data_IF_620241068901
#
_entry.id   IF_620241068901
#
_cell.length_a   1.000
_cell.length_b   1.000
_cell.length_c   1.000
_cell.angle_alpha   90.00
_cell.angle_beta   90.00
_cell.angle_gamma   90.00
#
_symmetry.space_group_name_H-M   'P 1'
#
loop_
_entity.id
_entity.type
_entity.pdbx_description
1 polymer ?
#
# COMPACT_ATOMS: atom_id res chain seq x y z
N UNK A 1 9.98 20.78 -10.98
CA UNK A 1 10.71 19.29 -10.35
C UNK A 1 9.31 19.08 -10.31
N UNK A 2 9.32 17.70 -10.78
CA UNK A 2 8.27 16.25 -10.14
C UNK A 2 8.69 15.79 -9.34
N UNK A 3 8.52 15.50 -7.96
CA UNK A 3 9.32 14.99 -6.75
C UNK A 3 8.06 13.88 -6.54
N UNK A 4 8.55 12.48 -6.78
CA UNK A 4 7.79 11.23 -6.35
C UNK A 4 8.49 10.62 -4.72
N UNK A 5 7.55 11.11 -3.64
CA UNK A 5 7.62 11.03 -2.07
C UNK A 5 7.06 9.51 -1.59
N UNK A 6 8.03 9.04 -0.87
CA UNK A 6 7.27 7.92 -0.71
C UNK A 6 8.13 6.94 1.25
N UNK A 7 7.68 6.51 1.50
CA UNK A 7 8.11 5.16 2.16
C UNK A 7 8.45 3.89 2.00
N UNK A 8 10.08 3.41 2.32
CA UNK A 8 9.79 1.87 1.69
C UNK A 8 10.16 0.78 2.59
N UNK A 9 9.56 0.32 2.84
CA UNK A 9 9.95 -0.80 3.94
C UNK A 9 10.84 -2.27 3.12
N UNK A 10 10.26 -2.98 2.46
CA UNK A 10 10.54 -4.17 2.01
C UNK A 10 10.01 -4.52 0.39
N UNK A 11 9.28 -3.53 -0.18
CA UNK A 11 8.68 -4.10 -1.23
C UNK A 11 9.45 -3.96 -2.58
N UNK A 12 10.25 -4.45 -3.03
CA UNK A 12 11.66 -4.49 -3.59
C UNK A 12 10.64 -4.50 -5.03
N UNK A 13 10.15 -5.49 -5.38
CA UNK A 13 9.38 -5.56 -6.51
C UNK A 13 8.39 -4.51 -7.01
N UNK A 14 7.49 -4.23 -5.92
CA UNK A 14 6.46 -3.01 -6.10
C UNK A 14 7.38 -1.59 -6.49
N UNK A 15 8.71 -1.08 -5.80
CA UNK A 15 9.49 -0.03 -5.77
C UNK A 15 9.60 0.21 -7.40
N UNK A 16 10.34 -1.58 -7.96
CA UNK A 16 11.01 -1.39 -9.05
C UNK A 16 9.45 -1.41 -10.06
N UNK A 17 8.52 -1.58 -10.07
CA UNK A 17 7.34 -1.32 -10.48
C UNK A 17 6.58 0.26 -11.07
N UNK A 18 6.58 0.76 -9.46
CA UNK A 18 6.41 1.98 -8.91
C UNK A 18 7.39 3.20 -10.22
N UNK A 19 9.01 2.82 -9.91
CA UNK A 19 9.71 3.25 -10.98
C UNK A 19 9.37 3.44 -12.33
N UNK A 20 9.30 2.09 -13.11
CA UNK A 20 8.85 1.98 -14.10
C UNK A 20 7.77 2.75 -14.54
N UNK A 21 6.44 2.14 -13.96
CA UNK A 21 5.24 3.14 -14.31
C UNK A 21 5.52 4.79 -14.40
N UNK A 22 6.21 5.64 -13.43
CA UNK A 22 6.33 7.17 -13.28
C UNK A 22 7.61 7.53 -13.70
N UNK A 23 8.30 7.21 -14.20
CA UNK A 23 9.98 7.51 -14.80
C UNK A 23 9.54 8.42 -15.85
N UNK A 24 8.28 8.54 -16.98
CA UNK A 24 8.59 9.30 -17.81
C UNK A 24 7.70 11.17 -16.83
N UNK A 25 7.02 10.77 -16.34
CA UNK A 25 6.44 11.79 -15.54
C UNK A 25 7.42 12.41 -14.22
N UNK A 26 8.50 11.69 -13.96
CA UNK A 26 8.92 12.04 -12.50
C UNK A 26 10.60 12.63 -12.76
N UNK A 27 10.69 13.69 -12.16
CA UNK A 27 12.00 13.99 -12.19
C UNK A 27 13.06 13.54 -11.16
N UNK A 28 12.46 13.24 -9.72
CA UNK A 28 12.89 12.61 -8.17
C UNK A 28 11.86 11.60 -7.83
N UNK A 29 12.92 10.73 -7.50
CA UNK A 29 11.89 9.22 -6.48
C UNK A 29 12.76 9.44 -5.09
N UNK A 30 12.10 10.06 -4.13
CA UNK A 30 12.40 10.33 -3.01
C UNK A 30 11.98 8.85 -2.16
N UNK A 31 13.11 8.24 -2.12
CA UNK A 31 13.06 7.04 -1.54
C UNK A 31 13.60 7.08 0.48
N UNK A 32 12.39 7.14 1.15
CA UNK A 32 12.74 7.28 2.46
C UNK A 32 12.65 5.87 3.47
N UNK A 33 13.65 5.49 3.64
CA UNK A 33 13.82 4.18 4.62
C UNK A 33 14.53 4.05 6.24
N UNK A 34 13.37 4.07 6.86
CA UNK A 34 13.61 3.71 8.44
C UNK A 34 14.53 2.70 8.77
N UNK A 35 15.08 3.02 10.05
CA UNK A 35 16.06 1.52 10.58
C UNK A 35 14.93 0.88 11.59
N UNK A 36 14.05 1.29 11.28
CA UNK A 36 12.89 0.27 12.13
C UNK A 36 11.26 0.24 11.92
N UNK A 37 10.71 -0.53 11.88
CA UNK A 37 9.60 -0.97 11.73
C UNK A 37 8.74 0.12 12.36
N UNK A 38 6.86 0.00 12.18
CA UNK A 38 6.37 0.83 13.04
C UNK A 38 5.76 0.00 13.93
N UNK A 39 5.96 -1.07 14.10
CA UNK A 39 6.11 -2.12 14.94
C UNK A 39 7.22 -1.68 16.17
N UNK A 40 8.06 -1.45 15.61
CA UNK A 40 8.96 -1.05 16.42
C UNK A 40 10.49 -2.11 16.19
N UNK A 41 10.39 -2.70 15.42
CA UNK A 41 11.58 -4.03 14.99
C UNK A 41 12.34 -3.03 14.18
N UNK A 42 13.65 -3.86 14.92
CA UNK A 42 14.78 -3.14 13.72
C UNK A 42 15.19 -4.00 12.48
N UNK A 43 15.33 -3.23 11.44
CA UNK A 43 15.69 -3.76 9.89
C UNK A 43 16.61 -3.48 9.70
N UNK A 44 17.10 -4.28 8.20
CA UNK A 44 18.30 -4.04 7.55
C UNK A 44 17.53 -2.58 6.57
N UNK A 45 18.95 -1.97 5.94
CA UNK A 45 18.34 -0.81 5.17
C UNK A 45 18.39 -1.59 3.68
N UNK A 46 17.59 -2.16 3.16
CA UNK A 46 17.14 -2.97 2.09
C UNK A 46 16.79 -1.91 0.69
N UNK A 47 16.90 -1.56 0.37
CA UNK A 47 17.13 -0.32 -0.10
C UNK A 47 18.47 -0.31 -0.90
N UNK A 48 19.24 0.36 0.24
CA UNK A 48 20.75 0.04 0.19
C UNK A 48 21.31 -1.01 -0.35
N UNK A 49 20.84 -2.35 0.34
CA UNK A 49 21.38 -3.39 0.05
C UNK A 49 21.08 -4.27 -1.01
N UNK A 50 20.46 -3.17 -2.05
CA UNK A 50 19.53 -3.87 -2.90
C UNK A 50 19.58 -2.48 -4.64
N UNK A 51 20.59 -1.87 -3.87
CA UNK A 51 20.69 -0.42 -4.51
C UNK A 51 21.03 -0.76 -6.33
N UNK A 52 21.53 -1.88 -6.82
CA UNK A 52 22.02 -2.35 -8.06
C UNK A 52 20.87 -2.40 -8.98
N UNK A 53 20.07 -3.55 -8.17
CA UNK A 53 18.84 -3.30 -8.98
C UNK A 53 17.78 -2.53 -9.65
N UNK A 54 17.88 -1.02 -8.80
CA UNK A 54 17.63 0.48 -9.01
C UNK A 54 18.54 1.32 -10.09
N UNK A 55 19.56 1.29 -10.51
CA UNK A 55 20.57 1.50 -11.12
C UNK A 55 19.95 2.09 -12.36
N UNK A 56 19.20 1.67 -13.52
CA UNK A 56 18.48 2.60 -14.06
C UNK A 56 18.05 4.05 -13.83
N UNK A 57 17.62 4.17 -12.78
CA UNK A 57 16.70 5.10 -12.48
C UNK A 57 17.81 5.72 -10.96
N UNK A 58 18.79 5.61 -11.20
CA UNK A 58 19.99 6.28 -10.16
C UNK A 58 20.41 7.52 -9.93
N UNK A 59 20.34 8.62 -11.20
CA UNK A 59 20.06 9.67 -11.22
C UNK A 59 18.72 10.76 -11.10
N UNK A 60 17.59 9.65 -10.96
CA UNK A 60 16.84 10.20 -10.26
C UNK A 60 16.44 10.06 -8.80
N UNK A 61 17.13 9.27 -8.40
CA UNK A 61 16.91 8.60 -7.07
C UNK A 61 17.30 9.42 -5.34
N UNK A 62 16.55 10.11 -4.90
CA UNK A 62 17.07 10.88 -3.69
C UNK A 62 16.65 9.84 -2.15
N UNK A 63 18.02 9.26 -2.05
CA UNK A 63 17.78 8.48 -0.95
C UNK A 63 18.22 8.80 0.83
N UNK A 64 17.25 8.85 1.58
CA UNK A 64 17.49 8.94 2.80
C UNK A 64 17.02 8.03 3.56
N UNK A 65 17.79 7.81 4.76
CA UNK A 65 17.51 6.97 6.27
C UNK A 65 17.16 7.32 7.24
N UNK A 66 16.10 7.45 7.90
CA UNK A 66 15.31 7.87 9.08
C UNK A 66 15.94 6.51 9.96
N UNK A 67 16.92 7.34 10.80
CA UNK A 67 17.49 6.37 12.45
C UNK A 67 16.83 6.78 13.50
N UNK A 68 16.22 8.02 13.58
CA UNK A 68 15.83 8.74 14.74
C UNK A 68 14.28 8.58 14.71
N UNK A 69 13.18 7.53 14.16
CA UNK A 69 12.08 7.34 14.28
C UNK A 69 11.71 7.41 15.98
N UNK A 70 10.91 8.12 16.76
CA UNK A 70 10.40 8.44 18.06
C UNK A 70 8.46 7.93 17.49
N UNK A 71 8.06 7.56 18.94
CA UNK A 71 6.29 7.28 19.20
C UNK A 71 6.45 6.13 20.03
N UNK A 72 5.37 6.40 21.09
CA UNK A 72 5.15 5.69 22.11
C UNK A 72 3.97 4.27 21.41
N UNK A 73 3.73 4.69 20.13
CA UNK A 73 2.62 3.49 19.51
C UNK A 73 2.76 3.35 17.98
N UNK A 74 2.36 2.24 17.71
CA UNK A 74 2.67 2.15 15.80
C UNK A 74 1.95 3.07 14.94
N UNK A 75 0.95 3.64 15.46
CA UNK A 75 0.42 5.01 14.24
C UNK A 75 1.36 6.45 14.93
N UNK A 76 1.72 6.69 15.73
CA UNK A 76 3.20 7.87 15.96
C UNK A 76 4.30 7.36 15.42
N UNK A 77 4.79 6.56 15.25
CA UNK A 77 5.96 5.83 14.71
C UNK A 77 5.82 5.75 13.05
N UNK A 78 4.06 5.56 12.77
CA UNK A 78 4.08 5.34 11.15
C UNK A 78 3.80 7.39 10.99
N UNK A 79 3.17 7.86 11.67
CA UNK A 79 2.99 9.19 11.34
C UNK A 79 4.37 10.02 11.25
N UNK A 80 5.43 9.79 12.31
CA UNK A 80 7.07 10.31 12.09
C UNK A 80 7.46 9.69 11.10
N UNK A 81 7.31 8.47 10.33
CA UNK A 81 8.29 8.38 9.29
C UNK A 81 7.91 8.74 7.97
N UNK A 82 6.42 8.58 7.91
CA UNK A 82 5.15 9.73 7.35
C UNK A 82 6.00 11.31 6.99
N UNK A 83 5.98 11.61 8.42
CA UNK A 83 6.67 12.81 7.98
C UNK A 83 7.99 13.08 7.94
N UNK A 84 8.71 12.57 8.37
CA UNK A 84 10.09 12.45 7.77
C UNK A 84 11.06 12.92 6.90
N UNK A 85 9.90 11.99 5.74
CA UNK A 85 10.00 12.05 4.68
C UNK A 85 10.12 13.99 3.77
N UNK A 86 9.53 14.27 4.33
CA UNK A 86 9.38 15.74 4.07
C UNK A 86 10.98 16.70 3.99
N UNK A 87 11.42 16.01 4.97
CA UNK A 87 13.07 16.17 5.21
C UNK A 87 14.06 16.66 3.80
N UNK A 88 13.69 15.59 2.73
CA UNK A 88 14.38 15.48 1.85
C UNK A 88 13.67 16.83 0.87
N UNK A 89 12.74 17.82 0.85
CA UNK A 89 12.70 18.15 0.46
C UNK A 89 12.93 19.65 0.40
N UNK A 90 14.11 19.65 1.68
CA UNK A 90 14.68 21.21 2.27
C UNK A 90 14.84 22.23 0.87
N UNK A 91 15.61 21.38 -0.38
CA UNK A 91 15.97 21.93 -1.63
C UNK A 91 14.80 22.67 -2.25
N UNK A 92 13.26 22.21 -2.00
CA UNK A 92 12.50 22.12 -3.19
C UNK A 92 12.00 23.93 -3.39
N UNK A 93 11.97 24.47 -4.62
CA UNK A 93 11.45 25.80 -4.80
C UNK A 93 9.60 25.59 -4.79
N UNK A 94 9.19 26.54 -4.36
CA UNK A 94 7.41 27.00 -3.98
C UNK A 94 6.88 26.36 -5.58
N UNK A 95 7.57 26.54 -7.06
CA UNK A 95 7.13 25.90 -7.84
C UNK A 95 7.24 24.51 -8.48
N UNK A 96 7.80 23.99 -7.41
CA UNK A 96 8.34 22.00 -7.44
C UNK A 96 6.96 21.67 -7.08
N UNK A 97 6.47 20.27 -7.66
CA UNK A 97 5.50 19.50 -7.66
C UNK A 97 5.26 18.25 -6.41
N UNK A 98 5.07 18.41 -5.75
CA UNK A 98 4.92 16.94 -4.67
C UNK A 98 3.92 15.85 -4.96
N UNK A 99 4.80 15.10 -5.59
CA UNK A 99 3.47 13.44 -5.44
C UNK A 99 3.76 12.67 -3.97
N UNK A 100 3.02 12.38 -2.88
CA UNK A 100 3.12 11.98 -2.03
C UNK A 100 1.79 10.67 -1.94
N UNK A 101 2.48 9.49 -1.52
CA UNK A 101 1.76 8.34 -1.28
C UNK A 101 2.58 6.98 -0.53
N UNK A 102 1.94 6.13 0.08
CA UNK A 102 2.42 4.99 0.29
C UNK A 102 2.94 4.35 -0.80
N UNK A 103 3.99 3.49 -0.65
CA UNK A 103 5.10 3.18 -1.80
C UNK A 103 4.03 1.90 -2.87
N UNK A 104 3.01 1.13 -2.01
CA UNK A 104 1.90 0.44 -3.05
C UNK A 104 1.24 1.30 -3.94
N UNK A 105 0.75 2.81 -3.47
CA UNK A 105 -0.02 3.59 -3.75
C UNK A 105 0.67 3.97 -5.30
N UNK A 106 0.45 3.57 -6.73
CA UNK A 106 0.79 3.93 -7.48
C UNK A 106 0.11 4.80 -8.53
N UNK A 107 0.26 6.36 -8.77
CA UNK A 107 -0.94 6.64 -9.28
C UNK A 107 -0.72 6.79 -10.96
N UNK A 108 -1.64 6.89 -11.44
CA UNK A 108 -1.56 7.30 -12.73
C UNK A 108 -0.91 8.34 -13.56
N UNK A 109 -0.21 8.02 -14.45
CA UNK A 109 0.82 8.95 -14.95
C UNK A 109 0.16 9.92 -16.16
N UNK A 110 -1.08 9.39 -16.63
CA UNK A 110 -1.71 10.12 -17.89
C UNK A 110 -2.24 10.75 -16.92
N UNK A 111 -3.02 10.79 -15.62
CA UNK A 111 -3.79 12.03 -14.65
C UNK A 111 -2.77 13.07 -14.41
N UNK A 112 -1.54 12.14 -14.02
CA UNK A 112 -0.48 13.35 -13.70
C UNK A 112 -0.10 14.10 -14.81
N UNK A 113 0.32 13.81 -16.01
CA UNK A 113 0.26 15.02 -17.31
C UNK A 113 -0.83 15.73 -17.67
N UNK A 114 -2.23 15.48 -17.25
CA UNK A 114 -3.33 15.20 -17.56
C UNK A 114 -3.75 17.10 -16.71
N UNK A 115 -3.23 16.72 -14.97
CA UNK A 115 -2.92 17.85 -14.01
C UNK A 115 -2.33 18.97 -14.50
N UNK A 116 -0.67 18.29 -14.92
CA UNK A 116 -0.01 19.55 -15.07
C UNK A 116 -0.10 20.41 -16.34
N UNK A 117 -0.70 20.02 -17.18
CA UNK A 117 -0.87 20.94 -18.45
C UNK A 117 -1.71 22.03 -17.90
N UNK A 118 -2.39 21.74 -16.46
CA UNK A 118 -3.76 23.30 -16.15
C UNK A 118 -3.03 23.20 -14.91
N UNK A 119 -2.42 23.16 -14.01
CA UNK A 119 -2.05 23.03 -12.57
C UNK A 119 -1.99 23.96 -11.92
N UNK A 120 -3.06 23.93 -11.15
CA UNK A 120 -3.68 24.81 -9.91
C UNK A 120 -2.86 24.94 -8.72
N UNK A 121 -1.99 25.54 -8.50
CA UNK A 121 -1.33 25.49 -7.31
C UNK A 121 -1.85 25.77 -5.96
N UNK A 122 -2.94 25.98 -6.01
CA UNK A 122 -3.48 26.54 -4.92
C UNK A 122 -4.23 25.27 -3.92
N UNK A 123 -4.04 23.80 -5.21
CA UNK A 123 -5.46 22.72 -5.28
C UNK A 123 -4.35 21.39 -4.74
N UNK A 124 -5.02 20.62 -4.11
CA UNK A 124 -4.32 19.34 -3.98
C UNK A 124 -5.34 18.45 -4.65
N UNK A 125 -4.62 17.57 -5.16
CA UNK A 125 -5.29 16.74 -6.55
C UNK A 125 -5.42 15.38 -5.85
N UNK A 126 -6.08 14.69 -5.21
CA UNK A 126 -6.79 13.24 -4.78
C UNK A 126 -6.98 12.29 -5.80
N UNK A 127 -5.83 11.16 -5.88
CA UNK A 127 -6.27 10.03 -6.62
C UNK A 127 -6.73 9.23 -6.21
N UNK A 128 -7.99 8.83 -7.27
CA UNK A 128 -9.21 7.87 -6.65
C UNK A 128 -8.60 6.66 -7.34
N UNK A 129 -7.78 5.42 -6.76
CA UNK A 129 -7.49 4.63 -7.21
C UNK A 129 -8.31 3.39 -6.96
N UNK A 130 -7.81 2.00 -7.81
CA UNK A 130 -8.31 0.97 -7.99
C UNK A 130 -7.30 0.32 -6.60
N UNK A 131 -8.16 -0.98 -5.77
CA UNK A 131 -7.35 -1.45 -4.78
C UNK A 131 -7.34 -3.00 -5.41
N UNK A 132 -5.60 -3.88 -4.80
CA UNK A 132 -5.74 -4.76 -5.25
C UNK A 132 -4.68 -5.32 -4.05
N UNK A 133 -4.95 -7.02 -3.88
CA UNK A 133 -4.41 -7.38 -2.52
C UNK A 133 -3.63 -8.83 -2.81
N UNK A 134 -2.50 -8.69 -2.48
CA UNK A 134 -1.72 -9.98 -2.79
C UNK A 134 -1.13 -9.87 -3.89
N UNK A 135 -1.94 -9.96 -5.18
CA UNK A 135 -2.00 -9.94 -6.44
C UNK A 135 -2.19 -9.49 -7.04
N UNK A 136 -1.34 -8.88 -8.47
CA UNK A 136 -2.15 -7.48 -9.17
C UNK A 136 -3.07 -7.38 -9.60
N UNK A 137 -3.71 -8.52 -10.11
CA UNK A 137 -5.32 -8.96 -10.53
C UNK A 137 -5.97 -9.11 -9.60
N UNK A 138 -5.68 -8.97 -8.17
CA UNK A 138 -6.92 -9.58 -7.14
C UNK A 138 -7.79 -7.91 -6.51
N UNK A 139 -8.77 -7.77 -7.71
CA UNK A 139 -9.10 -6.52 -7.19
C UNK A 139 -10.92 -6.18 -6.13
N UNK A 140 -10.41 -5.53 -5.40
CA UNK A 140 -11.77 -5.06 -4.31
C UNK A 140 -12.48 -4.04 -5.21
N UNK A 141 -14.03 -4.76 -5.09
CA UNK A 141 -15.16 -4.65 -5.88
C UNK A 141 -16.11 -4.29 -5.26
N UNK A 142 -16.14 -3.83 -4.01
CA UNK A 142 -17.47 -4.12 -3.23
C UNK A 142 -17.19 -2.16 -2.72
N UNK A 143 -16.16 -1.37 -2.63
CA UNK A 143 -15.84 -0.65 -2.45
C UNK A 143 -15.78 -0.46 -0.57
N UNK A 144 -15.56 -1.06 0.22
CA UNK A 144 -16.07 -1.60 1.43
C UNK A 144 -14.87 -1.40 2.49
N UNK A 145 -13.72 -1.67 1.88
CA UNK A 145 -12.23 -1.23 2.55
C UNK A 145 -11.50 0.58 2.01
N UNK A 146 -12.64 1.05 2.13
CA UNK A 146 -12.26 2.50 1.68
C UNK A 146 -12.32 3.40 2.70
N UNK A 147 -12.01 3.35 3.93
CA UNK A 147 -12.20 4.49 5.03
C UNK A 147 -12.11 5.78 4.56
N UNK A 148 -11.01 6.23 4.00
CA UNK A 148 -10.45 7.18 3.66
C UNK A 148 -10.77 7.63 2.15
N UNK A 149 -11.64 7.67 1.80
CA UNK A 149 -12.69 7.65 0.74
C UNK A 149 -13.61 8.85 1.08
N UNK A 150 -12.41 9.96 1.30
CA UNK A 150 -12.51 11.57 1.72
C UNK A 150 -13.83 11.47 1.40
N UNK A 151 -15.08 11.46 1.72
CA UNK A 151 -16.44 12.07 1.34
C UNK A 151 -16.86 13.21 0.25
N UNK A 152 -15.91 12.92 -1.03
CA UNK A 152 -16.22 14.56 -1.76
C UNK A 152 -17.26 14.12 -2.14
N UNK A 153 -18.24 15.40 -1.77
CA UNK A 153 -19.55 15.59 -2.34
C UNK A 153 -19.90 14.85 -4.31
N UNK A 154 -20.75 14.04 -3.95
CA UNK A 154 -21.50 13.89 -5.09
C UNK A 154 -21.01 12.58 -5.72
N UNK A 155 -20.41 11.85 -4.91
CA UNK A 155 -19.23 11.08 -5.78
C UNK A 155 -20.15 9.45 -5.04
N UNK A 156 -20.98 9.13 -5.92
CA UNK A 156 -21.28 8.05 -5.93
C UNK A 156 -20.56 6.52 -5.28
N UNK A 157 -19.29 6.17 -6.07
CA UNK A 157 -18.30 5.20 -5.64
C UNK A 157 -17.16 5.79 -4.63
N UNK A 158 -17.25 4.64 -3.93
CA UNK A 158 -16.08 4.99 -2.90
C UNK A 158 -15.19 4.52 -3.48
N UNK A 159 -13.81 4.99 -3.53
CA UNK A 159 -12.49 4.55 -3.77
C UNK A 159 -11.11 5.26 -2.73
N UNK A 160 -10.17 3.98 -3.23
CA UNK A 160 -9.36 4.63 -2.18
C UNK A 160 -8.72 5.65 -2.76
N UNK A 161 -8.74 6.64 -2.09
CA UNK A 161 -7.70 7.86 -1.99
C UNK A 161 -6.36 7.92 -1.42
N UNK A 162 -5.54 7.30 -2.32
CA UNK A 162 -4.04 7.00 -1.63
C UNK A 162 -3.03 8.47 -1.81
N UNK A 163 -3.13 8.55 -3.51
CA UNK A 163 -1.63 9.43 -3.72
C UNK A 163 -2.46 10.80 -3.92
N UNK A 164 -1.29 11.91 -3.27
CA UNK A 164 -1.94 13.29 -3.18
C UNK A 164 -0.35 14.03 -4.28
N UNK A 165 -1.12 15.17 -5.12
CA UNK A 165 0.02 15.93 -5.81
C UNK A 165 -0.56 17.51 -5.38
N UNK A 166 0.41 18.33 -5.46
CA UNK A 166 0.16 20.07 -4.99
C UNK A 166 1.74 20.34 -5.10
N UNK A 167 1.45 21.38 -5.47
CA UNK A 167 2.99 22.17 -5.56
C UNK A 167 3.57 22.38 -3.50
N UNK A 168 4.88 22.60 -4.11
CA UNK A 168 4.97 22.82 -2.38
C UNK A 168 5.67 23.97 -2.13
N UNK A 169 4.89 24.87 -2.56
CA UNK A 169 4.63 26.30 -2.51
C UNK A 169 3.16 26.19 -1.17
N UNK A 170 2.34 25.65 -2.04
CA UNK A 170 1.25 25.29 -0.84
C UNK A 170 1.05 24.24 0.24
N UNK A 171 2.46 23.14 0.36
CA UNK A 171 2.79 22.73 1.63
C UNK A 171 3.05 23.69 2.61
N UNK A 172 4.24 24.57 2.51
CA UNK A 172 4.99 25.59 2.96
C UNK A 172 3.85 26.57 3.55
N UNK A 173 3.07 27.28 2.58
CA UNK A 173 2.01 27.71 2.92
C UNK A 173 0.67 27.18 4.17
N UNK A 174 0.94 26.37 3.89
CA UNK A 174 -0.29 25.73 4.90
C UNK A 174 0.28 24.84 5.92
N UNK A 175 1.43 24.61 6.13
CA UNK A 175 2.41 24.46 6.91
C UNK A 175 2.13 22.40 6.93
N UNK A 176 2.01 21.87 5.98
CA UNK A 176 1.98 20.37 5.72
C UNK A 176 3.70 19.83 5.89
N UNK A 177 3.12 18.98 6.46
CA UNK A 177 4.14 17.91 6.01
C UNK A 177 3.74 17.00 5.65
N UNK A 178 4.58 15.79 4.88
CA UNK A 178 3.98 14.69 4.03
C UNK A 178 3.43 13.52 4.61
N UNK A 179 3.44 13.33 5.69
CA UNK A 179 1.95 12.52 6.53
C UNK A 179 1.02 12.94 6.47
N UNK A 180 0.70 14.76 6.74
CA UNK A 180 -0.16 15.30 6.95
C UNK A 180 -0.89 15.54 5.90
N UNK A 181 -0.46 15.56 4.61
CA UNK A 181 -0.68 15.58 3.16
C UNK A 181 -1.38 14.25 2.79
N UNK A 182 -1.50 13.26 3.63
CA UNK A 182 -1.97 11.86 2.76
C UNK A 182 -3.59 12.28 3.61
N UNK A 183 -4.01 12.73 4.37
CA UNK A 183 -5.49 12.56 5.43
C UNK A 183 -5.94 13.73 4.84
N UNK A 184 -7.08 13.36 4.10
CA UNK A 184 -7.84 14.23 3.76
C UNK A 184 -8.75 15.43 4.52
N UNK A 185 -7.99 16.14 5.18
CA UNK A 185 -8.05 17.16 5.98
C UNK A 185 -9.00 18.65 5.21
N UNK A 186 -8.10 18.54 3.87
CA UNK A 186 -8.31 19.94 3.05
C UNK A 186 -9.37 20.23 1.92
N UNK A 187 -10.77 19.75 1.99
CA UNK A 187 -11.55 19.40 1.70
C UNK A 187 -12.00 20.38 0.44
N UNK A 188 -12.02 21.40 1.26
CA UNK A 188 -12.20 23.01 0.93
C UNK A 188 -11.10 23.28 -0.92
N UNK A 189 -9.91 22.54 -0.70
CA UNK A 189 -9.06 22.79 -1.08
C UNK A 189 -8.49 21.69 -2.15
N UNK A 190 -8.71 20.45 -1.99
CA UNK A 190 -8.92 19.03 -2.68
C UNK A 190 -10.02 18.93 -4.07
N UNK A 191 -9.23 18.68 -5.05
CA UNK A 191 -9.65 18.45 -6.69
C UNK A 191 -9.60 16.69 -6.13
N UNK A 192 -10.99 16.07 -5.98
CA UNK A 192 -10.50 14.70 -6.45
C UNK A 192 -10.46 13.93 -8.44
N UNK A 193 -9.34 13.02 -8.74
CA UNK A 193 -9.15 12.66 -10.12
C UNK A 193 -9.65 11.24 -9.90
N UNK A 194 -10.28 10.87 -10.79
CA UNK A 194 -11.01 9.57 -11.21
C UNK A 194 -10.00 8.85 -11.93
N UNK A 195 -9.91 7.64 -12.23
CA UNK A 195 -9.29 6.65 -12.83
C UNK A 195 -7.21 7.20 -11.92
N UNK A 196 -7.49 7.85 -11.09
CA UNK A 196 -6.41 7.90 -10.55
C UNK A 196 -5.12 7.06 -9.99
N UNK A 197 -5.03 5.95 -10.48
CA UNK A 197 -3.89 4.76 -10.57
C UNK A 197 -4.67 3.84 -9.96
N UNK A 198 -3.73 3.32 -9.16
CA UNK A 198 -3.68 1.52 -8.73
C UNK A 198 -2.86 1.58 -7.08
N UNK A 199 -3.53 0.73 -5.71
CA UNK A 199 -2.98 0.45 -5.13
C UNK A 199 -3.37 -0.86 -5.18
N UNK A 200 -1.46 -1.96 -4.72
CA UNK A 200 -1.01 -2.78 -5.03
C UNK A 200 -0.91 -3.45 -3.28
N UNK A 201 -1.35 -3.75 -2.56
CA UNK A 201 -1.53 -4.01 -0.83
C UNK A 201 -0.58 -5.52 -1.10
N UNK A 202 0.08 -5.44 0.16
CA UNK A 202 0.41 -7.01 0.51
C UNK A 202 1.78 -7.62 -0.47
N UNK A 203 2.03 -6.52 -1.66
CA UNK A 203 3.34 -7.31 -2.49
C UNK A 203 4.45 -6.92 -2.24
N UNK A 204 5.01 -7.29 -0.64
CA UNK A 204 5.72 -6.79 -0.12
C UNK A 204 6.98 -8.18 -0.57
N UNK A 205 8.61 -8.08 -0.74
CA UNK A 205 9.95 -8.87 -0.81
C UNK A 205 10.66 -8.30 -2.36
N UNK A 206 11.57 -9.32 -2.36
CA UNK A 206 12.10 -9.60 -4.04
C UNK A 206 11.61 -10.91 -4.34
N UNK A 207 11.11 -10.93 -5.57
CA UNK A 207 11.19 -12.62 -6.20
C UNK A 207 9.87 -13.66 -5.07
N UNK A 208 9.12 -13.04 -4.31
CA UNK A 208 8.59 -13.39 -2.89
C UNK A 208 7.28 -14.07 -3.58
N UNK A 209 7.26 -15.10 -3.90
CA UNK A 209 6.50 -16.53 -4.63
C UNK A 209 4.94 -16.46 -3.48
N UNK A 210 5.38 -16.59 -2.15
CA UNK A 210 4.50 -17.30 -1.20
C UNK A 210 3.70 -15.93 -0.43
N UNK A 211 2.70 -15.64 -0.82
CA UNK A 211 1.71 -14.93 -0.29
C UNK A 211 1.90 -15.11 1.28
N UNK A 212 1.19 -15.75 1.94
CA UNK A 212 0.89 -16.10 3.11
C UNK A 212 2.44 -15.45 3.79
N UNK A 213 3.68 -15.53 3.26
CA UNK A 213 5.10 -14.57 3.72
C UNK A 213 4.92 -13.08 3.26
N UNK A 214 4.84 -12.91 2.25
CA UNK A 214 4.26 -11.53 1.81
C UNK A 214 3.46 -10.89 3.06
N UNK A 215 2.16 -11.12 3.26
CA UNK A 215 1.16 -10.85 4.30
C UNK A 215 1.71 -10.84 5.22
N UNK A 216 2.22 -12.08 6.22
CA UNK A 216 2.99 -12.40 7.22
C UNK A 216 3.84 -10.74 7.58
N UNK A 217 4.64 -10.63 6.80
CA UNK A 217 5.82 -9.57 6.78
C UNK A 217 5.24 -8.49 6.97
N UNK A 218 3.96 -8.18 6.30
CA UNK A 218 3.09 -6.72 6.15
C UNK A 218 2.50 -6.46 7.14
N UNK A 219 1.77 -7.58 7.84
CA UNK A 219 0.90 -7.86 9.05
C UNK A 219 1.72 -7.57 10.21
N UNK A 220 2.92 -8.03 10.15
CA UNK A 220 3.90 -8.02 11.45
C UNK A 220 4.26 -6.55 11.74
N UNK A 221 5.07 -5.81 10.76
CA UNK A 221 5.71 -4.49 10.46
C UNK A 221 4.82 -3.51 10.46
N UNK A 222 3.29 -3.85 10.56
CA UNK A 222 2.53 -2.35 9.79
C UNK A 222 2.05 -2.21 11.25
N UNK A 223 1.47 -0.89 11.41
CA UNK A 223 0.64 -0.07 12.52
C UNK A 223 -0.75 -0.79 12.96
N UNK A 224 -1.14 -1.61 12.10
CA UNK A 224 -2.34 -2.50 12.76
C UNK A 224 -2.00 -3.60 12.98
N UNK A 225 -1.87 -3.78 14.38
CA UNK A 225 -1.25 -5.05 14.66
C UNK A 225 -2.31 -5.83 15.53
N UNK A 226 -3.50 -5.54 15.43
CA UNK A 226 -4.96 -6.24 15.74
C UNK A 226 -5.40 -7.14 14.49
N UNK A 227 -4.56 -7.31 13.17
CA UNK A 227 -4.55 -8.18 12.23
C UNK A 227 -3.56 -9.03 12.10
N UNK A 228 -2.67 -8.89 13.02
CA UNK A 228 -1.46 -10.03 13.35
C UNK A 228 -2.10 -11.35 14.09
N UNK A 229 -2.95 -11.73 13.54
CA UNK A 229 -2.97 -13.41 14.29
C UNK A 229 -2.90 -14.34 12.92
N UNK A 230 -2.29 -15.73 13.97
CA UNK A 230 -1.83 -16.78 12.73
C UNK A 230 -2.67 -17.65 11.87
N UNK A 231 -4.25 -17.62 12.67
CA UNK A 231 -5.38 -17.77 12.07
C UNK A 231 -5.56 -17.07 10.51
N UNK A 232 -5.22 -16.08 10.29
CA UNK A 232 -5.71 -15.30 9.51
C UNK A 232 -4.82 -15.18 8.61
N UNK A 233 -3.21 -15.33 9.24
CA UNK A 233 -2.25 -15.08 8.20
C UNK A 233 -1.90 -16.26 7.30
N UNK A 234 -2.23 -17.66 7.79
CA UNK A 234 -2.07 -18.69 7.42
C UNK A 234 -3.44 -19.09 6.55
N UNK A 235 -4.34 -18.72 6.36
CA UNK A 235 -5.36 -18.55 5.68
C UNK A 235 -6.14 -17.31 4.86
N UNK A 236 -5.17 -16.58 4.82
CA UNK A 236 -4.95 -15.05 4.13
C UNK A 236 -5.14 -16.11 2.28
N UNK A 237 -4.43 -16.39 1.61
CA UNK A 237 -4.26 -16.75 0.15
C UNK A 237 -5.78 -17.41 -0.54
N UNK A 238 -6.45 -18.66 0.57
CA UNK A 238 -7.45 -19.01 0.47
C UNK A 238 -8.64 -18.41 0.88
N UNK A 239 -8.87 -17.29 1.33
CA UNK A 239 -10.21 -16.48 1.44
C UNK A 239 -9.78 -15.24 0.54
N UNK A 240 -9.17 -14.99 -0.13
CA UNK A 240 -8.36 -14.13 -1.02
C UNK A 240 -9.26 -14.85 -2.52
N UNK A 241 -8.60 -16.12 -2.26
CA UNK A 241 -9.44 -16.44 -3.87
C UNK A 241 -11.13 -16.82 -4.21
N UNK A 242 -11.57 -16.83 -3.03
CA UNK A 242 -12.86 -16.81 -2.32
C UNK A 242 -13.75 -15.63 -2.57
N UNK A 243 -12.90 -14.92 -3.03
CA UNK A 243 -12.78 -13.12 -2.95
C UNK A 243 -13.57 -12.74 -1.38
N UNK A 244 -13.47 -12.92 -0.84
CA UNK A 244 -13.05 -12.35 0.91
C UNK A 244 -12.30 -11.81 1.25
N UNK A 245 -12.11 -10.79 1.90
CA UNK A 245 -10.71 -10.08 2.77
C UNK A 245 -10.44 -11.17 3.69
N UNK A 246 -9.30 -10.93 3.65
CA UNK A 246 -7.79 -11.67 4.66
C UNK A 246 -8.41 -11.16 5.97
N UNK A 247 -9.07 -10.42 6.34
CA UNK A 247 -9.41 -10.10 8.04
C UNK A 247 -10.76 -9.81 8.05
N UNK A 248 -11.46 -10.50 7.30
CA UNK A 248 -12.60 -10.74 7.91
C UNK A 248 -13.80 -9.25 7.65
N UNK A 249 -13.37 -8.37 7.16
CA UNK A 249 -14.14 -7.25 6.45
C UNK A 249 -15.65 -7.38 5.49
N UNK A 250 -16.65 -6.55 5.15
CA UNK A 250 -17.13 -6.78 4.74
C UNK A 250 -16.60 -6.47 3.32
N UNK A 251 -16.05 -6.83 2.44
CA UNK A 251 -15.85 -6.67 1.43
C UNK A 251 -14.96 -7.73 0.49
N UNK A 252 -15.59 -7.57 -0.86
CA UNK A 252 -15.29 -8.46 -1.91
C UNK A 252 -14.12 -8.27 -2.95
N UNK A 253 -13.44 -9.87 -3.43
CA UNK A 253 -12.31 -9.16 -4.13
C UNK A 253 -13.05 -10.13 -5.57
N UNK A 254 -12.29 -9.38 -6.70
CA UNK A 254 -12.41 -10.37 -7.53
C UNK A 254 -11.25 -10.59 -8.33
N UNK A 255 -10.90 -11.76 -9.01
CA UNK A 255 -9.63 -11.79 -10.33
C UNK A 255 -9.90 -11.47 -11.75
N UNK A 256 -9.32 -10.45 -12.30
CA UNK A 256 -9.30 -9.43 -13.77
C UNK A 256 -8.35 -9.67 -13.84
N UNK A 257 -8.47 -10.02 -15.20
CA UNK A 257 -7.52 -9.88 -16.33
C UNK A 257 -6.49 -8.47 -16.40
N UNK A 258 -5.50 -8.39 -16.48
CA UNK A 258 -4.36 -7.10 -17.04
C UNK A 258 -4.40 -6.55 -18.22
N UNK A 259 -5.50 -5.79 -18.45
CA UNK A 259 -6.33 -5.44 -19.66
C UNK A 259 -5.55 -3.83 -19.81
N UNK A 260 -5.60 -3.02 -20.69
CA UNK A 260 -6.00 -1.73 -20.92
C UNK A 260 -5.91 -0.75 -19.66
N UNK A 261 -6.69 -1.17 -18.37
CA UNK A 261 -6.55 -0.16 -17.32
C UNK A 261 -5.77 0.04 -16.39
N UNK A 262 -5.11 -1.28 -16.73
CA UNK A 262 -3.52 -1.42 -15.91
C UNK A 262 -2.69 -0.50 -16.53
N UNK A 263 -1.15 0.24 -16.00
CA UNK A 263 -0.07 0.31 -15.97
C UNK A 263 0.45 -0.37 -17.51
N UNK A 264 0.71 0.62 -18.22
CA UNK A 264 1.39 0.40 -19.65
C UNK A 264 2.62 -0.97 -19.47
N UNK A 265 3.56 -0.61 -18.56
CA UNK A 265 4.38 -1.75 -17.99
C UNK A 265 3.96 -2.87 -17.42
N UNK A 266 2.69 -2.69 -16.80
CA UNK A 266 2.45 -3.89 -16.65
C UNK A 266 1.61 -5.09 -17.59
N UNK A 267 1.15 -4.26 -18.46
CA UNK A 267 0.75 -4.87 -19.24
C UNK A 267 1.75 -5.78 -20.13
N UNK A 268 2.59 -5.10 -20.82
CA UNK A 268 3.73 -5.25 -21.52
C UNK A 268 4.54 -6.54 -20.77
N UNK A 269 4.75 -6.63 -19.88
CA UNK A 269 5.89 -7.51 -18.81
C UNK A 269 5.07 -8.49 -17.57
N UNK A 270 4.14 -9.20 -18.13
CA UNK A 270 3.40 -9.61 -17.30
C UNK A 270 3.90 -11.25 -17.00
N UNK A 271 4.94 -11.55 -17.57
CA UNK A 271 5.49 -12.88 -17.75
C UNK A 271 6.76 -12.52 -16.62
N UNK A 272 7.20 -11.54 -16.84
CA UNK A 272 8.52 -10.83 -15.42
C UNK A 272 7.78 -10.97 -13.94
N UNK A 273 6.49 -10.62 -14.47
CA UNK A 273 5.64 -10.46 -12.71
C UNK A 273 4.49 -11.62 -12.98
N UNK A 274 4.85 -12.80 -13.05
CA UNK A 274 3.94 -13.93 -13.43
C UNK A 274 3.72 -14.41 -11.90
N UNK A 275 4.35 -14.87 -10.61
CA UNK A 275 4.49 -14.97 -9.34
C UNK A 275 3.45 -14.23 -8.62
N UNK A 276 3.19 -12.47 -8.96
CA UNK A 276 2.17 -11.78 -8.39
C UNK A 276 1.30 -11.91 -9.60
N UNK A 277 0.89 -12.82 -10.07
CA UNK A 277 -0.81 -12.88 -10.83
C UNK A 277 -1.26 -14.16 -10.71
N UNK A 278 -2.59 -13.95 -9.78
CA UNK A 278 -3.38 -15.44 -9.22
C UNK A 278 -3.64 -16.01 -10.64
N UNK A 279 -3.45 -17.02 -10.53
CA UNK A 279 -3.83 -17.80 -12.12
C UNK A 279 -5.03 -18.64 -11.77
N UNK A 280 -6.36 -19.07 -12.56
CA UNK A 280 -7.54 -19.34 -12.03
C UNK A 280 -7.15 -20.93 -11.88
N UNK A 281 -7.78 -21.41 -10.50
CA UNK A 281 -7.80 -22.92 -10.45
C UNK A 281 -8.89 -23.46 -11.03
N UNK A 282 -8.13 -25.12 -11.12
CA UNK A 282 -9.35 -26.13 -11.81
C UNK A 282 -10.30 -26.43 -10.73
N UNK A 283 -11.41 -26.92 -11.16
CA UNK A 283 -12.27 -27.84 -10.16
C UNK A 283 -12.14 -28.64 -9.14
N UNK A 284 -10.93 -29.23 -9.84
CA UNK A 284 -10.58 -29.62 -8.40
C UNK A 284 -9.68 -29.22 -7.42
N UNK A 285 -8.76 -28.28 -8.14
CA UNK A 285 -8.16 -27.87 -6.50
C UNK A 285 -8.90 -26.51 -5.81
N UNK A 286 -9.90 -26.26 -6.66
CA UNK A 286 -10.48 -25.52 -5.73
C UNK A 286 -11.76 -26.21 -4.64
N UNK A 287 -12.37 -27.31 -5.25
CA UNK A 287 -12.80 -28.60 -3.93
C UNK A 287 -11.35 -28.77 -2.93
N UNK A 288 -10.36 -29.14 -3.34
CA UNK A 288 -9.12 -29.34 -1.93
C UNK A 288 -8.93 -28.59 -1.31
N UNK A 289 -8.78 -27.29 -2.19
CA UNK A 289 -8.85 -25.76 -1.00
C UNK A 289 -10.15 -25.57 0.03
N UNK A 290 -11.17 -25.95 -0.49
CA UNK A 290 -12.26 -25.91 0.60
C UNK A 290 -12.38 -26.53 1.78
N UNK A 291 -12.06 -28.19 1.11
CA UNK A 291 -11.59 -28.98 1.79
C UNK A 291 -10.61 -29.08 2.93
N UNK A 292 -10.01 -28.07 2.62
CA UNK A 292 -8.35 -28.03 3.57
C UNK A 292 -9.32 -26.66 4.63
N UNK A 293 -9.58 -25.69 3.88
CA UNK A 293 -10.31 -24.32 4.89
C UNK A 293 -11.32 -25.26 5.37
N UNK A 294 -12.61 -26.00 5.30
CA UNK A 294 -13.23 -26.70 6.31
C UNK A 294 -12.76 -27.80 7.73
N UNK A 295 -11.77 -28.08 7.24
CA UNK A 295 -10.84 -28.67 8.44
C UNK A 295 -10.12 -27.89 9.44
N UNK A 296 -9.77 -26.92 8.59
CA UNK A 296 -8.60 -25.80 9.24
C UNK A 296 -9.81 -24.66 10.01
N UNK A 297 -10.62 -24.14 9.68
CA UNK A 297 -11.99 -23.99 10.80
C UNK A 297 -12.60 -24.65 11.60
N UNK A 298 -12.94 -25.61 11.27
CA UNK A 298 -13.43 -26.67 12.45
C UNK A 298 -11.95 -27.05 13.81
N UNK A 299 -10.98 -27.54 13.39
CA UNK A 299 -9.73 -27.40 14.27
C UNK A 299 -9.65 -26.17 14.90
N UNK A 300 -9.72 -24.84 14.39
CA UNK A 300 -9.70 -23.49 15.08
C UNK A 300 -10.62 -23.43 16.27
N UNK A 301 -12.28 -23.38 15.46
CA UNK A 301 -12.99 -23.58 16.44
C UNK A 301 -12.77 -24.34 17.83
N UNK A 302 -12.22 -25.67 17.84
CA UNK A 302 -12.18 -26.72 18.72
C UNK A 302 -11.13 -26.07 19.61
N UNK A 303 -10.08 -25.35 19.19
CA UNK A 303 -9.10 -24.91 19.86
C UNK A 303 -9.19 -23.53 20.82
N UNK A 304 -10.46 -22.62 19.92
CA UNK A 304 -11.25 -21.39 20.51
C UNK A 304 -12.21 -22.11 21.72
N UNK A 305 -12.85 -23.28 21.70
CA UNK A 305 -13.40 -23.78 22.60
C UNK A 305 -12.33 -24.50 23.68
N UNK A 306 -11.60 -25.03 23.65
CA UNK A 306 -10.64 -25.33 24.87
C UNK A 306 -9.89 -24.31 25.89
N UNK A 307 -9.32 -23.20 24.85
CA UNK A 307 -9.25 -21.72 25.63
C UNK A 307 -10.05 -21.57 25.95
N UNK A 308 -11.49 -21.51 25.87
CA UNK A 308 -12.46 -20.30 26.50
C UNK A 308 -12.90 -21.34 27.92
N UNK A 309 -12.62 -22.67 27.86
CA UNK A 309 -12.95 -23.83 28.87
C UNK A 309 -12.33 -23.21 29.85
N UNK A 310 -10.50 -23.55 29.45
CA UNK A 310 -9.28 -23.43 30.97
C UNK A 310 -9.76 -21.94 31.31
N UNK A 311 -9.55 -20.55 30.39
CA UNK A 311 -10.14 -19.17 30.98
C UNK A 311 -11.27 -19.31 32.18
N UNK A 312 -12.37 -19.92 31.67
CA UNK A 312 -13.62 -19.77 32.71
C UNK A 312 -12.71 -21.02 33.81
N UNK A 313 -12.05 -22.01 33.37
CA UNK A 313 -11.76 -22.96 35.09
C UNK A 313 -10.68 -22.30 35.73
N UNK A 314 -9.70 -21.68 35.11
CA UNK A 314 -8.47 -20.28 36.05
C UNK A 314 -9.58 -19.41 36.50
N UNK A 315 -10.72 -18.93 36.15
CA UNK A 315 -11.37 -17.47 36.64
C UNK A 315 -12.40 -17.83 37.98
N UNK A 316 -12.47 -19.29 38.02
CA UNK A 316 -13.31 -20.06 39.03
C UNK A 316 -12.59 -20.01 40.57
N UNK A 317 -11.23 -20.35 40.20
CA UNK A 317 -10.35 -20.43 41.24
C UNK A 317 -9.78 -19.31 41.70
N UNK A 318 -10.32 -18.36 41.82
CA UNK A 318 -9.74 -17.01 42.42
C UNK A 318 -10.73 -16.22 43.01
#
# INVERSE_FOLDING_TARGET
MIYDCFQFFNELDMLYIRMKVLNDVVDRFVVSEATETFSGLKKPLLFEENREMFREFESKIMYQVVKDTVGDTTHARDTFQKNAVTRALVNCSDEDVILYSDLDEIPNPEKIKEILADFDRTKIYHFAQRMFYVYLNMEEVSGNLLSYAGEFPGVEKKKWIGSKLCSYGLMREQNLQCGELRFPQRKDIGIRVDNGGWHFGYMGGHHETNPTKRISQKVISAAHQEYNRKYIIAHADDLLRDGKDLFGRNAHFVRTEIDETYPLYLQQHQADWDYLILKPETKEEEERRHLRMAKAKKAHEREVAVKRRIKKILHIGG
#
